data_IF_557500633268
#
_entry.id   IF_557500633268
#
_cell.length_a   1.000
_cell.length_b   1.000
_cell.length_c   1.000
_cell.angle_alpha   90.00
_cell.angle_beta   90.00
_cell.angle_gamma   90.00
#
_symmetry.space_group_name_H-M   'P 1'
#
loop_
_entity.id
_entity.type
_entity.pdbx_description
1 polymer ?
#
# COMPACT_ATOMS: atom_id res chain seq x y z
N UNK A 1 0.17 6.29 5.26
CA UNK A 1 0.84 5.74 4.29
C UNK A 1 -0.23 5.71 3.13
N UNK A 2 0.46 5.50 2.12
CA UNK A 2 -0.63 5.57 0.45
C UNK A 2 -1.80 4.95 0.44
N UNK A 3 -2.48 6.01 1.31
CA UNK A 3 -4.00 5.12 1.17
C UNK A 3 -4.91 5.70 0.19
N UNK A 4 -5.64 4.36 -0.46
CA UNK A 4 -6.60 5.71 -1.59
C UNK A 4 -7.36 5.70 -1.28
N UNK A 5 -8.28 5.79 -0.32
CA UNK A 5 -9.84 6.29 0.53
C UNK A 5 -9.69 7.47 1.44
N UNK A 6 -8.39 8.42 1.49
CA UNK A 6 -8.04 9.74 2.12
C UNK A 6 -8.81 10.90 1.39
N UNK A 7 -8.44 10.83 -0.15
CA UNK A 7 -8.91 11.26 -1.02
C UNK A 7 -9.26 11.11 -2.21
N UNK A 8 -10.69 11.66 -2.79
CA UNK A 8 -10.86 11.76 -4.41
C UNK A 8 -9.65 12.43 -5.25
N UNK A 9 -10.30 11.29 -6.41
CA UNK A 9 -9.35 11.81 -7.50
C UNK A 9 -9.74 13.33 -7.93
N UNK A 10 -8.37 13.77 -8.59
CA UNK A 10 -8.36 15.41 -8.63
C UNK A 10 -7.42 15.55 -9.77
N UNK A 11 -7.72 15.74 -10.64
CA UNK A 11 -6.42 15.63 -11.90
C UNK A 11 -5.72 16.97 -11.78
N UNK A 12 -6.10 17.97 -11.54
CA UNK A 12 -5.33 19.15 -10.94
C UNK A 12 -4.16 19.40 -10.13
N UNK A 13 -5.39 18.37 -9.22
CA UNK A 13 -3.85 18.19 -8.11
C UNK A 13 -2.61 17.08 -8.58
N UNK A 14 -2.91 16.48 -9.76
CA UNK A 14 -2.13 15.06 -10.18
C UNK A 14 -0.90 16.28 -11.04
N UNK A 15 -1.38 17.19 -11.92
CA UNK A 15 -0.98 18.01 -12.73
C UNK A 15 0.12 18.68 -11.43
N UNK A 16 -0.32 19.81 -10.64
CA UNK A 16 0.15 20.06 -9.60
C UNK A 16 0.71 19.62 -8.38
N UNK A 17 2.41 19.76 -8.23
CA UNK A 17 2.48 18.99 -7.13
C UNK A 17 2.58 19.40 -5.71
N UNK A 18 1.10 19.18 -4.92
CA UNK A 18 1.53 19.08 -3.94
C UNK A 18 1.75 18.27 -2.43
N UNK A 19 1.68 18.74 -1.31
CA UNK A 19 1.76 17.88 -0.21
C UNK A 19 0.83 16.93 -0.35
N UNK A 20 -0.77 16.68 -0.63
CA UNK A 20 -1.72 15.72 -0.54
C UNK A 20 -1.46 14.97 -1.81
N UNK A 21 -0.83 15.23 -3.43
CA UNK A 21 -0.83 14.56 -4.43
C UNK A 21 -0.45 13.05 -4.55
N UNK A 22 -0.15 12.41 -3.32
CA UNK A 22 0.24 11.46 -3.06
C UNK A 22 -1.24 10.15 -2.88
N UNK A 23 -2.11 11.09 -2.18
CA UNK A 23 -3.39 10.39 -1.64
C UNK A 23 -4.30 10.63 -2.56
N UNK A 24 -4.14 11.65 -3.58
CA UNK A 24 -4.94 11.89 -5.15
C UNK A 24 -4.47 10.65 -5.93
N UNK A 25 -3.19 10.92 -5.85
CA UNK A 25 -2.31 9.75 -7.18
C UNK A 25 -2.73 8.25 -6.60
N UNK A 26 -2.89 7.61 -4.97
CA UNK A 26 -3.16 6.50 -4.68
C UNK A 26 -5.20 6.03 -4.88
N UNK A 27 -5.67 7.28 -5.04
CA UNK A 27 -7.12 7.20 -5.38
C UNK A 27 -7.23 7.29 -7.27
N UNK A 28 -6.41 7.50 -7.54
CA UNK A 28 -6.65 7.45 -9.28
C UNK A 28 -5.99 6.22 -9.87
N UNK A 29 -5.32 5.66 -9.09
CA UNK A 29 -5.09 3.74 -8.99
C UNK A 29 -6.04 3.06 -9.06
N UNK A 30 -6.60 3.75 -7.76
CA UNK A 30 -7.73 2.64 -7.38
C UNK A 30 -9.19 2.47 -8.20
N UNK A 31 -8.98 4.00 -8.65
CA UNK A 31 -10.69 4.41 -10.08
C UNK A 31 -10.10 3.52 -10.79
N UNK A 32 -8.26 3.36 -11.48
CA UNK A 32 -8.07 2.39 -12.87
C UNK A 32 -7.20 2.69 -13.51
N UNK A 33 -7.07 4.49 -13.41
CA UNK A 33 -6.12 4.94 -14.42
C UNK A 33 -5.04 4.43 -15.05
N UNK A 34 -4.86 4.40 -16.12
CA UNK A 34 -3.88 3.78 -16.90
C UNK A 34 -2.08 4.60 -16.60
N UNK A 35 -1.32 3.84 -16.31
CA UNK A 35 -0.01 4.47 -15.89
C UNK A 35 0.65 5.07 -17.08
N UNK A 36 0.09 5.33 -17.97
CA UNK A 36 0.27 6.37 -19.08
C UNK A 36 -0.40 7.61 -18.87
N UNK A 37 -1.32 7.58 -18.62
CA UNK A 37 -2.19 8.83 -18.40
C UNK A 37 -1.38 9.50 -16.71
N UNK A 38 -1.30 8.20 -15.66
CA UNK A 38 -0.88 8.95 -14.74
C UNK A 38 0.73 9.74 -14.67
N UNK A 39 1.47 9.20 -16.16
CA UNK A 39 2.90 9.74 -16.56
C UNK A 39 2.69 10.91 -16.93
N UNK A 40 1.59 11.11 -17.60
CA UNK A 40 1.41 12.28 -18.60
C UNK A 40 1.48 13.60 -17.99
N UNK A 41 0.06 12.91 -16.69
CA UNK A 41 -0.12 13.76 -15.85
C UNK A 41 0.76 14.14 -14.97
N UNK A 42 1.68 13.78 -14.48
CA UNK A 42 2.42 13.60 -13.17
C UNK A 42 3.92 13.72 -13.31
N UNK A 43 4.48 13.25 -14.51
CA UNK A 43 5.47 13.29 -14.69
C UNK A 43 6.65 12.30 -13.78
N UNK A 44 5.50 11.87 -12.91
CA UNK A 44 6.23 10.30 -12.11
C UNK A 44 7.25 9.51 -13.10
N UNK A 45 7.97 8.79 -12.73
CA UNK A 45 8.67 7.90 -13.69
C UNK A 45 7.75 6.67 -13.49
N UNK A 46 7.66 6.13 -15.00
CA UNK A 46 6.90 5.09 -14.79
C UNK A 46 6.91 3.70 -13.85
N UNK A 47 8.14 3.58 -13.86
CA UNK A 47 8.55 2.79 -12.72
C UNK A 47 8.47 2.78 -11.30
N UNK A 48 7.97 3.61 -10.70
CA UNK A 48 7.47 4.10 -9.90
C UNK A 48 5.81 3.75 -9.14
N UNK A 49 5.33 4.51 -10.61
CA UNK A 49 3.96 4.28 -10.74
C UNK A 49 3.35 2.83 -10.69
N UNK A 50 4.32 1.91 -11.14
CA UNK A 50 4.14 0.35 -11.38
C UNK A 50 4.19 0.14 -9.52
N UNK A 51 5.34 1.02 -8.90
CA UNK A 51 5.08 -0.06 -7.48
C UNK A 51 4.34 0.79 -7.23
N UNK A 52 3.52 1.91 -6.68
CA UNK A 52 2.73 2.20 -6.39
C UNK A 52 1.47 1.52 -7.01
N UNK A 53 0.97 1.17 -7.84
CA UNK A 53 0.18 0.06 -8.74
C UNK A 53 0.25 -1.14 -7.81
N UNK A 54 0.93 -1.62 -7.66
CA UNK A 54 1.36 -2.70 -6.81
C UNK A 54 0.93 -2.81 -5.20
N UNK A 55 1.15 -1.80 -4.67
CA UNK A 55 0.51 -1.29 -3.09
C UNK A 55 -1.17 -1.41 -3.26
N UNK A 56 -1.99 -0.44 -4.20
CA UNK A 56 -2.82 -0.10 -4.47
C UNK A 56 -3.81 -1.78 -4.73
N UNK A 57 -3.21 -2.39 -6.10
CA UNK A 57 -3.73 -3.90 -6.24
C UNK A 57 -3.90 -4.63 -5.47
N UNK A 58 -2.93 -4.77 -4.17
CA UNK A 58 -3.39 -5.55 -3.00
C UNK A 58 -4.01 -5.17 -1.80
N UNK A 59 -4.29 -3.81 -1.70
CA UNK A 59 -5.60 -3.14 -1.20
C UNK A 59 -6.90 -3.64 -1.86
N UNK A 60 -6.85 -4.21 -3.43
CA UNK A 60 -8.09 -4.67 -3.98
C UNK A 60 -8.13 -5.98 -3.38
N UNK A 61 -7.26 -6.85 -3.36
CA UNK A 61 -6.87 -8.19 -2.95
C UNK A 61 -7.14 -8.60 -1.48
N UNK A 62 -6.88 -7.75 -0.85
CA UNK A 62 -6.60 -7.92 0.70
C UNK A 62 -8.51 -7.81 1.46
N UNK A 63 -8.96 -7.33 0.85
CA UNK A 63 -10.56 -7.70 1.40
C UNK A 63 -11.31 -8.40 1.41
N UNK A 64 -11.06 -9.11 -0.27
CA UNK A 64 -11.45 -10.63 -0.14
C UNK A 64 -11.13 -11.63 0.28
N UNK A 65 -10.51 -11.29 1.98
CA UNK A 65 -9.57 -12.49 2.67
C UNK A 65 -10.69 -11.67 4.07
N UNK A 66 -11.67 -12.90 3.97
CA UNK A 66 -12.21 -12.54 5.52
C UNK A 66 -10.72 -12.79 6.73
N UNK A 67 -11.19 -12.15 7.82
CA UNK A 67 -10.75 -12.05 9.10
C UNK A 67 -10.23 -13.10 9.47
N UNK A 68 -10.99 -14.30 9.31
CA UNK A 68 -10.66 -15.89 9.80
C UNK A 68 -9.69 -16.44 8.39
N UNK A 69 -9.89 -15.93 7.57
CA UNK A 69 -9.14 -16.85 6.15
C UNK A 69 -7.48 -16.13 6.06
N UNK A 70 -7.23 -14.97 6.54
CA UNK A 70 -6.29 -14.44 6.71
C UNK A 70 -4.62 -15.60 6.94
N UNK A 71 -3.89 -16.44 5.83
CA UNK A 71 -2.57 -16.73 5.99
C UNK A 71 -1.79 -16.11 6.37
N UNK A 72 -0.53 -16.63 7.23
CA UNK A 72 0.80 -16.14 7.07
C UNK A 72 1.38 -15.43 6.00
N UNK A 73 1.14 -16.33 5.01
CA UNK A 73 1.64 -16.14 3.68
C UNK A 73 1.16 -14.50 3.65
N UNK A 74 -0.12 -14.31 3.33
CA UNK A 74 -0.96 -13.41 2.91
C UNK A 74 -0.30 -12.15 4.15
N UNK A 75 0.06 -12.33 5.02
CA UNK A 75 0.16 -11.34 6.07
C UNK A 75 1.50 -10.92 5.94
N UNK A 76 2.57 -12.17 5.77
CA UNK A 76 3.75 -11.41 5.16
C UNK A 76 3.93 -10.84 4.26
N UNK A 77 3.61 -11.06 3.16
CA UNK A 77 3.16 -10.68 1.87
C UNK A 77 2.67 -8.96 2.02
N UNK A 78 1.78 -8.53 3.12
CA UNK A 78 1.57 -7.04 3.15
C UNK A 78 2.08 -6.09 3.55
N UNK A 79 2.76 -6.99 4.97
CA UNK A 79 4.17 -6.92 5.92
C UNK A 79 5.33 -6.33 4.65
N UNK A 80 5.64 -7.00 4.07
CA UNK A 80 7.00 -6.93 2.75
C UNK A 80 6.48 -5.55 1.96
N UNK A 81 5.57 -5.35 1.12
CA UNK A 81 5.20 -4.10 0.48
C UNK A 81 4.73 -2.92 1.74
N UNK A 82 4.73 -3.07 3.03
CA UNK A 82 4.91 -1.93 3.90
C UNK A 82 3.79 -2.11 4.39
N UNK A 83 2.60 -2.34 4.46
CA UNK A 83 1.37 -2.49 5.26
C UNK A 83 1.35 -2.29 6.48
N UNK A 84 0.94 -1.35 7.03
CA UNK A 84 0.62 -0.96 8.61
C UNK A 84 -0.54 -2.49 9.30
N UNK A 85 -0.18 -2.29 10.46
CA UNK A 85 -1.80 -3.36 10.86
C UNK A 85 -2.50 -2.95 11.19
N UNK A 86 -2.38 -1.05 11.23
CA UNK A 86 -4.00 -0.55 11.09
C UNK A 86 -4.39 -0.49 9.52
N UNK A 87 -4.01 -0.54 8.49
CA UNK A 87 -4.32 -0.77 7.19
C UNK A 87 -4.90 -1.55 6.91
N UNK A 88 -3.99 -3.05 7.38
CA UNK A 88 -4.71 -4.47 7.40
C UNK A 88 -5.93 -4.52 7.87
N UNK A 89 -5.94 -3.96 9.49
CA UNK A 89 -6.92 -4.40 10.07
C UNK A 89 -8.40 -3.41 9.38
N UNK A 90 -8.30 -2.17 9.08
CA UNK A 90 -9.03 -1.70 8.37
C UNK A 90 -9.56 -2.35 7.34
N UNK A 91 -8.49 -2.91 6.60
CA UNK A 91 -9.00 -3.56 5.23
C UNK A 91 -9.62 -5.10 5.69
N UNK A 92 -9.50 -5.82 6.50
CA UNK A 92 -10.26 -7.02 6.73
C UNK A 92 -11.48 -7.25 7.78
N UNK A 93 -11.23 -5.38 8.42
CA UNK A 93 -12.56 -5.30 8.90
C UNK A 93 -12.18 -5.63 10.51
N UNK A 94 -11.17 -5.93 10.68
CA UNK A 94 -10.79 -6.15 12.49
C UNK A 94 -10.12 -5.24 12.79
N UNK A 95 -9.17 -5.75 14.38
CA UNK A 95 -8.60 -3.99 14.97
C UNK A 95 -7.62 -4.32 14.63
N UNK A 96 -6.64 -3.26 14.82
CA UNK A 96 -4.61 -3.19 14.93
C UNK A 96 -4.62 -4.22 15.70
N UNK A 97 -4.93 -4.76 17.13
CA UNK A 97 -4.73 -5.06 18.08
C UNK A 97 -4.45 -6.87 17.72
N UNK A 98 -5.82 -7.02 17.09
CA UNK A 98 -6.13 -8.78 16.51
C UNK A 98 -5.07 -8.47 15.99
N UNK A 99 -4.37 -7.89 14.46
CA UNK A 99 -3.93 -8.13 13.56
C UNK A 99 -2.22 -8.10 13.62
N UNK A 100 -2.30 -7.12 14.83
CA UNK A 100 -0.57 -7.29 15.61
C UNK A 100 -0.26 -8.70 16.16
N UNK A 101 -1.47 -8.91 17.02
CA UNK A 101 -1.62 -10.47 18.10
C UNK A 101 -1.57 -11.63 17.08
N UNK A 102 -2.21 -11.67 15.56
CA UNK A 102 -2.31 -12.69 14.78
C UNK A 102 -0.42 -12.61 13.98
N UNK A 103 0.07 -11.37 14.04
CA UNK A 103 1.46 -11.34 13.43
C UNK A 103 2.18 -12.00 14.19
N UNK A 104 2.61 -11.76 15.37
CA UNK A 104 3.15 -12.28 16.18
C UNK A 104 2.79 -13.72 16.62
N UNK A 105 1.92 -14.57 16.75
CA UNK A 105 1.67 -16.04 16.68
C UNK A 105 2.20 -16.50 15.39
N UNK A 106 2.17 -15.77 14.25
CA UNK A 106 3.04 -16.08 12.85
C UNK A 106 4.65 -16.31 13.17
N UNK A 107 4.84 -15.58 13.41
CA UNK A 107 6.46 -15.48 13.85
C UNK A 107 6.97 -14.23 13.09
N UNK A 108 6.14 -13.18 12.03
CA UNK A 108 6.26 -12.26 11.88
C UNK A 108 6.60 -10.92 12.09
N UNK A 109 7.73 -11.13 12.57
CA UNK A 109 8.39 -9.70 13.13
C UNK A 109 9.22 -8.75 12.17
N UNK A 110 9.67 -7.51 11.92
CA UNK A 110 10.80 -7.16 11.47
C UNK A 110 11.83 -7.58 11.39
N UNK A 111 12.88 -7.35 11.08
CA UNK A 111 14.37 -7.48 11.22
C UNK A 111 15.45 -5.91 10.88
N UNK A 112 16.09 -5.82 12.20
CA UNK A 112 17.23 -5.18 11.99
C UNK A 112 18.37 -5.52 10.96
N UNK A 113 18.33 -4.25 10.20
CA UNK A 113 19.71 -4.35 9.11
C UNK A 113 20.46 -3.41 8.76
N UNK A 114 22.21 -3.42 8.99
CA UNK A 114 23.33 -2.38 9.29
C UNK A 114 23.83 -1.89 7.65
N UNK A 115 23.61 -0.73 7.70
CA UNK A 115 24.14 -0.33 6.20
C UNK A 115 25.91 -0.56 6.12
N UNK A 116 25.80 -0.90 5.47
CA UNK A 116 27.58 -1.67 5.72
C UNK A 116 28.35 -0.92 4.16
N UNK A 117 27.33 -0.16 3.30
CA UNK A 117 28.06 0.31 2.13
C UNK A 117 28.59 -0.94 1.16
N UNK A 118 28.67 -2.03 1.30
CA UNK A 118 28.73 -3.07 0.42
C UNK A 118 28.25 -4.67 -0.01
N UNK A 119 27.06 -4.17 0.36
CA UNK A 119 25.73 -4.56 0.16
C UNK A 119 26.09 -6.67 0.69
N UNK A 120 26.28 -6.75 1.68
CA UNK A 120 26.28 -8.20 2.46
C UNK A 120 24.72 -8.36 2.62
#
# INVERSE_FOLDING_TARGET
GFDPNIKKVNEDELREPTDKRMFVLAAALKEGYSLEKLYALTKIDRWFLEKFKNIIDYYKHLPAVDSNTITSEILKKAKKIGFSDKQIAATIKSTEVAVRKLREEFGITPYVKQIDTVAA
#
